data_IF_295141286311
#
_entry.id   IF_295141286311
#
_cell.length_a   1.000
_cell.length_b   1.000
_cell.length_c   1.000
_cell.angle_alpha   90.00
_cell.angle_beta   90.00
_cell.angle_gamma   90.00
#
_symmetry.space_group_name_H-M   'P 1'
#
loop_
_entity.id
_entity.type
_entity.pdbx_description
1 polymer ?
#
# COMPACT_ATOMS: atom_id res chain seq x y z
N UNK A 1 21.10 -4.95 -13.25
CA UNK A 1 21.95 -5.51 -11.84
C UNK A 1 21.15 -4.15 -10.55
N UNK A 2 21.31 -2.99 -10.93
CA UNK A 2 21.32 -1.54 -10.57
C UNK A 2 19.56 -1.59 -9.33
N UNK A 3 18.82 -1.81 -10.52
CA UNK A 3 17.44 -1.83 -10.19
C UNK A 3 17.26 -2.85 -9.60
N UNK A 4 17.85 -4.32 -9.78
CA UNK A 4 17.26 -5.51 -9.02
C UNK A 4 17.91 -4.88 -7.18
N UNK A 5 19.30 -4.21 -7.18
CA UNK A 5 19.15 -4.14 -5.40
C UNK A 5 18.31 -3.30 -4.84
N UNK A 6 17.83 -2.08 -5.73
CA UNK A 6 16.66 -1.12 -5.70
C UNK A 6 15.42 -2.23 -5.17
N UNK A 7 15.36 -2.95 -6.14
CA UNK A 7 13.99 -4.06 -5.91
C UNK A 7 14.74 -4.91 -4.63
N UNK A 8 15.14 -5.06 -4.23
CA UNK A 8 15.96 -5.79 -2.81
C UNK A 8 15.17 -5.25 -1.94
N UNK A 9 15.97 -4.06 -1.68
CA UNK A 9 15.84 -2.82 -0.85
C UNK A 9 14.22 -2.71 -0.51
N UNK A 10 13.86 -2.36 -1.84
CA UNK A 10 12.09 -2.02 -1.90
C UNK A 10 11.03 -3.04 -1.75
N UNK A 11 11.23 -4.27 -1.52
CA UNK A 11 10.16 -5.14 -1.40
C UNK A 11 11.07 -5.96 0.46
N UNK A 12 12.20 -5.88 0.50
CA UNK A 12 12.41 -6.44 2.18
C UNK A 12 12.43 -5.04 3.19
N UNK A 13 12.76 -3.72 2.97
CA UNK A 13 12.95 -3.01 4.16
C UNK A 13 12.79 -1.51 4.18
N UNK A 14 12.60 -1.12 2.78
CA UNK A 14 12.55 -0.10 2.48
C UNK A 14 11.21 0.14 1.60
N UNK A 15 9.80 0.28 2.40
CA UNK A 15 8.63 0.96 1.76
C UNK A 15 8.74 2.17 1.47
N UNK A 16 9.43 2.76 1.69
CA UNK A 16 9.51 4.19 1.02
C UNK A 16 9.72 4.57 -0.32
N UNK A 17 10.99 3.48 -1.32
CA UNK A 17 10.99 3.62 -2.12
C UNK A 17 10.21 2.71 -3.39
N UNK A 18 9.48 2.00 -3.10
CA UNK A 18 8.79 1.40 -3.90
C UNK A 18 7.67 1.38 -4.91
N UNK A 19 7.34 2.99 -5.21
CA UNK A 19 6.39 3.33 -5.99
C UNK A 19 7.72 3.45 -7.35
N UNK A 20 8.82 4.14 -6.98
CA UNK A 20 9.59 4.78 -7.87
C UNK A 20 10.74 3.09 -8.56
N UNK A 21 10.57 2.63 -7.93
CA UNK A 21 11.52 1.28 -7.98
C UNK A 21 10.48 0.13 -8.61
N UNK A 22 9.16 0.19 -8.44
CA UNK A 22 8.11 -0.56 -9.15
C UNK A 22 8.05 -0.12 -10.84
N UNK A 23 8.20 1.72 -10.79
CA UNK A 23 7.84 1.94 -11.50
C UNK A 23 9.69 1.97 -13.09
N UNK A 24 10.43 2.52 -12.65
CA UNK A 24 11.62 1.70 -13.00
C UNK A 24 11.83 0.77 -13.32
N UNK A 25 11.14 -0.68 -12.64
CA UNK A 25 11.02 -1.72 -13.09
C UNK A 25 10.20 -2.31 -14.54
N UNK A 26 9.27 -1.59 -14.65
CA UNK A 26 8.45 -1.54 -15.96
C UNK A 26 9.00 -0.72 -17.54
N UNK A 27 10.20 0.00 -17.14
CA UNK A 27 11.07 0.78 -18.26
C UNK A 27 12.34 -0.34 -18.53
N UNK A 28 12.70 -1.35 -17.75
CA UNK A 28 14.06 -2.41 -17.81
C UNK A 28 14.33 -2.62 -19.29
N UNK A 29 13.16 -2.26 -20.33
CA UNK A 29 13.26 -2.70 -21.79
C UNK A 29 13.93 -1.98 -22.69
N UNK A 30 13.74 -0.90 -21.94
CA UNK A 30 13.94 0.80 -22.71
C UNK A 30 14.80 1.75 -21.67
N UNK A 31 15.42 1.39 -21.86
CA UNK A 31 16.37 2.14 -20.75
C UNK A 31 16.63 3.56 -21.65
N UNK A 32 16.46 4.89 -20.81
CA UNK A 32 16.87 6.18 -21.38
C UNK A 32 17.42 7.11 -20.69
N UNK A 33 18.68 7.93 -20.77
CA UNK A 33 19.34 9.11 -19.70
C UNK A 33 18.61 9.22 -18.48
N UNK A 34 16.75 9.87 -18.89
CA UNK A 34 16.32 9.96 -17.89
C UNK A 34 15.93 8.51 -17.25
N UNK A 35 15.72 7.86 -17.25
CA UNK A 35 15.89 6.72 -16.68
C UNK A 35 16.61 6.24 -15.63
N UNK A 36 17.65 6.53 -16.50
CA UNK A 36 19.08 6.34 -15.40
C UNK A 36 19.15 7.47 -14.15
N UNK A 37 18.78 8.40 -14.44
CA UNK A 37 19.30 9.99 -13.74
C UNK A 37 17.94 10.01 -12.17
N UNK A 38 17.21 9.05 -13.04
CA UNK A 38 15.96 8.55 -11.56
C UNK A 38 16.39 7.72 -10.93
N UNK A 39 17.06 6.73 -11.68
CA UNK A 39 17.71 5.46 -10.63
C UNK A 39 18.80 5.86 -9.54
N UNK A 40 19.81 6.71 -10.21
CA UNK A 40 20.53 7.71 -9.35
C UNK A 40 19.85 8.38 -8.32
N UNK A 41 18.75 8.84 -8.48
CA UNK A 41 18.26 9.81 -7.64
C UNK A 41 17.99 9.07 -6.18
N UNK A 42 17.13 7.62 -6.67
CA UNK A 42 16.82 6.55 -5.86
C UNK A 42 18.17 6.31 -4.88
N UNK A 43 18.82 5.86 -5.55
CA UNK A 43 20.42 5.80 -4.92
C UNK A 43 20.75 6.58 -4.00
N UNK A 44 20.59 8.03 -4.60
CA UNK A 44 21.07 9.10 -3.53
C UNK A 44 20.33 9.25 -2.21
N UNK A 45 18.74 9.06 -2.59
CA UNK A 45 17.95 9.18 -1.31
C UNK A 45 18.17 8.20 -0.58
N UNK A 46 18.48 7.40 -0.43
CA UNK A 46 18.80 5.86 0.13
C UNK A 46 20.19 6.29 0.92
N UNK A 47 21.29 7.23 -0.16
CA UNK A 47 22.51 7.34 1.37
C UNK A 47 22.21 8.52 1.89
N UNK A 48 21.55 9.26 1.82
CA UNK A 48 20.78 10.35 2.21
C UNK A 48 20.24 9.94 3.55
N UNK A 49 19.53 8.94 3.42
CA UNK A 49 18.20 8.29 4.89
C UNK A 49 19.04 6.71 4.84
N UNK A 50 20.17 6.62 5.30
CA UNK A 50 20.70 4.84 5.20
C UNK A 50 20.05 4.27 6.71
N UNK A 51 20.30 5.40 7.35
CA UNK A 51 19.61 5.12 9.14
C UNK A 51 18.43 4.90 8.76
N UNK A 52 17.03 5.17 8.27
CA UNK A 52 16.02 4.68 7.54
C UNK A 52 15.59 3.89 8.04
N UNK A 53 14.48 2.89 8.45
CA UNK A 53 14.74 1.61 8.84
C UNK A 53 12.88 1.25 9.61
N UNK A 54 12.81 0.13 9.79
CA UNK A 54 11.04 -0.08 9.93
C UNK A 54 11.43 -0.64 11.52
N UNK A 55 10.94 0.25 12.43
CA UNK A 55 10.94 0.03 14.00
C UNK A 55 9.30 -0.74 14.46
N UNK A 56 9.55 -1.60 14.74
CA UNK A 56 8.28 -2.20 15.37
C UNK A 56 8.47 -2.31 16.74
N UNK A 57 7.73 -1.35 17.60
CA UNK A 57 8.40 -0.65 18.93
C UNK A 57 6.52 -1.11 19.72
N UNK A 58 5.75 -0.64 18.93
CA UNK A 58 4.41 -0.39 19.34
C UNK A 58 3.26 -1.69 19.48
N UNK A 59 3.65 -2.74 20.61
CA UNK A 59 3.19 -4.32 20.99
C UNK A 59 1.78 -4.28 21.05
N UNK A 60 1.00 -2.72 21.58
CA UNK A 60 -0.48 -2.73 22.02
C UNK A 60 -1.32 -2.50 20.33
N UNK A 61 -0.23 -2.18 19.11
CA UNK A 61 -1.01 -1.86 17.94
C UNK A 61 -1.42 -3.08 17.03
N UNK A 62 -2.87 -2.96 16.56
CA UNK A 62 -3.45 -3.75 16.29
C UNK A 62 -3.14 -3.67 14.24
N UNK A 63 -3.34 -5.42 14.13
CA UNK A 63 -3.16 -5.84 11.99
C UNK A 63 -3.78 -4.09 11.69
N UNK A 64 -3.54 -3.39 10.86
CA UNK A 64 -3.87 -2.09 10.48
C UNK A 64 -3.59 -2.01 8.67
N UNK A 65 -4.14 -1.48 7.94
CA UNK A 65 -3.59 -1.21 6.76
C UNK A 65 -4.20 -0.28 5.99
N UNK A 66 -3.78 0.48 4.83
CA UNK A 66 -4.12 1.05 3.78
C UNK A 66 -4.22 0.70 2.70
N UNK A 67 -5.24 0.79 1.64
CA UNK A 67 -5.25 0.66 0.08
C UNK A 67 -5.82 2.28 -0.57
N UNK A 68 -5.22 2.70 -1.97
CA UNK A 68 -4.95 3.30 -2.78
C UNK A 68 -4.83 2.47 -4.56
N UNK A 69 -5.72 3.41 -5.19
CA UNK A 69 -5.46 3.30 -6.93
C UNK A 69 -5.37 4.36 -7.58
N UNK A 70 -4.02 4.61 -8.07
CA UNK A 70 -4.01 5.68 -8.70
C UNK A 70 -4.63 5.17 -10.37
N UNK A 71 -6.15 6.10 -10.23
CA UNK A 71 -6.22 5.95 -11.68
C UNK A 71 -6.29 6.20 -13.27
N UNK A 72 -5.54 5.61 -13.89
CA UNK A 72 -4.84 5.68 -15.68
C UNK A 72 -5.88 5.07 -16.82
N UNK A 73 -5.45 5.90 -17.54
CA UNK A 73 -6.27 5.27 -18.87
C UNK A 73 -5.55 3.81 -19.49
N UNK A 74 -4.57 3.71 -19.46
CA UNK A 74 -3.62 2.36 -19.92
C UNK A 74 -3.83 1.77 -18.79
N UNK A 75 -3.43 1.75 -17.44
CA UNK A 75 -3.69 0.52 -16.48
C UNK A 75 -3.11 1.30 -15.20
N UNK A 76 -3.96 1.42 -13.93
CA UNK A 76 -4.13 1.79 -12.41
C UNK A 76 -2.75 1.43 -12.16
N UNK A 77 -1.96 1.64 -11.30
CA UNK A 77 -1.47 1.54 -9.95
C UNK A 77 -2.15 1.21 -8.70
N UNK A 78 -1.95 -0.02 -8.21
CA UNK A 78 -2.51 -0.32 -6.76
C UNK A 78 -1.66 0.04 -6.21
N UNK A 79 -1.77 0.60 -4.54
CA UNK A 79 -1.02 0.39 -3.64
C UNK A 79 -1.56 0.03 -2.52
N UNK A 80 -0.91 -0.70 -1.61
CA UNK A 80 -1.78 -0.97 -0.32
C UNK A 80 0.01 -1.13 0.87
N UNK A 81 -0.57 -0.82 2.03
CA UNK A 81 0.41 -1.57 3.26
C UNK A 81 -0.08 -2.19 4.07
N UNK A 82 0.07 -3.14 4.73
CA UNK A 82 -0.52 -4.01 6.02
C UNK A 82 0.56 -3.08 7.12
N UNK A 83 0.38 -3.15 8.30
CA UNK A 83 1.09 -2.44 9.47
C UNK A 83 0.72 -2.98 10.69
N UNK A 84 2.04 -3.53 11.41
CA UNK A 84 1.38 -4.33 12.81
C UNK A 84 2.81 -3.50 13.73
N UNK A 85 2.52 -3.35 15.05
CA UNK A 85 3.24 -2.71 15.95
C UNK A 85 4.03 -1.94 15.66
N UNK A 86 3.23 -0.77 14.97
CA UNK A 86 3.92 0.85 14.25
C UNK A 86 4.23 1.18 12.74
N UNK A 87 4.66 -0.09 12.34
CA UNK A 87 5.03 -0.34 11.14
C UNK A 87 4.85 -1.13 9.93
N UNK A 88 5.08 -0.73 8.76
CA UNK A 88 4.69 -1.49 7.67
C UNK A 88 5.20 -2.92 7.88
N UNK A 89 4.74 -4.31 7.75
CA UNK A 89 4.84 -5.66 7.78
C UNK A 89 4.98 -5.63 6.06
N UNK A 90 4.20 -6.04 5.81
CA UNK A 90 4.02 -5.87 4.16
C UNK A 90 3.65 -5.02 3.26
N UNK A 91 3.89 -4.49 1.84
CA UNK A 91 3.57 -3.47 0.71
C UNK A 91 3.32 -4.13 -0.63
N UNK A 92 2.67 -3.15 -1.23
CA UNK A 92 3.13 -3.45 -2.60
C UNK A 92 2.67 -2.20 -3.15
N UNK A 93 3.30 -2.21 -4.25
CA UNK A 93 3.13 -1.11 -5.51
C UNK A 93 3.05 -1.75 -6.56
N UNK A 94 1.69 -2.08 -7.07
CA UNK A 94 1.39 -2.83 -8.31
C UNK A 94 1.01 -2.11 -9.58
N UNK A 95 1.49 -2.22 -11.27
CA UNK A 95 0.27 -2.07 -12.34
C UNK A 95 -0.77 -2.98 -12.06
N UNK A 96 -1.92 -2.73 -12.53
CA UNK A 96 -3.24 -3.31 -12.17
C UNK A 96 -2.87 -4.25 -13.61
N UNK A 97 -3.18 -5.41 -13.76
CA UNK A 97 -3.35 -6.53 -14.79
C UNK A 97 -4.57 -6.20 -16.08
N UNK A 98 -5.73 -5.31 -15.46
CA UNK A 98 -6.82 -4.85 -16.52
C UNK A 98 -6.54 -3.49 -16.73
N UNK A 99 -7.21 -3.13 -17.50
CA UNK A 99 -7.65 -2.02 -17.58
C UNK A 99 -8.76 -1.20 -16.23
N UNK A 100 -8.93 -0.68 -15.35
CA UNK A 100 -10.18 -0.70 -14.43
C UNK A 100 -11.29 0.34 -15.42
N UNK A 101 -12.07 0.31 -15.35
CA UNK A 101 -13.37 1.28 -16.56
C UNK A 101 -14.18 2.49 -15.39
N UNK A 102 -13.43 2.84 -14.11
CA UNK A 102 -13.91 3.54 -13.23
C UNK A 102 -12.96 3.79 -12.10
N UNK A 103 -12.95 4.91 -11.58
CA UNK A 103 -12.10 4.68 -10.16
C UNK A 103 -12.81 3.99 -9.43
N UNK A 104 -13.72 3.79 -8.90
CA UNK A 104 -14.31 2.70 -8.12
C UNK A 104 -13.42 1.52 -8.08
N UNK A 105 -13.35 1.10 -9.34
CA UNK A 105 -13.26 -0.30 -9.98
C UNK A 105 -11.57 -0.78 -9.15
N UNK A 106 -10.56 0.37 -9.95
CA UNK A 106 -9.35 0.23 -9.59
C UNK A 106 -9.06 0.65 -7.94
N UNK A 107 -9.98 0.86 -7.44
CA UNK A 107 -9.94 1.12 -5.72
C UNK A 107 -10.58 -0.19 -5.11
N UNK A 108 -11.54 -0.99 -5.37
CA UNK A 108 -12.06 -2.56 -5.49
C UNK A 108 -10.24 -3.33 -5.41
N UNK A 109 -9.71 -3.02 -6.54
CA UNK A 109 -8.48 -3.99 -7.26
C UNK A 109 -7.86 -3.86 -6.15
N UNK A 110 -7.30 -2.36 -5.54
CA UNK A 110 -6.36 -2.20 -4.65
C UNK A 110 -6.75 -2.71 -3.34
N UNK A 111 -8.04 -2.51 -2.70
CA UNK A 111 -8.52 -3.27 -1.80
C UNK A 111 -8.60 -4.83 -1.74
N UNK A 112 -8.65 -5.34 -2.62
CA UNK A 112 -8.70 -7.17 -2.85
C UNK A 112 -7.07 -7.34 -2.73
N UNK A 113 -6.40 -6.60 -3.38
CA UNK A 113 -4.89 -7.10 -3.07
C UNK A 113 -4.36 -7.10 -1.36
N UNK A 114 -4.77 -5.42 -0.98
CA UNK A 114 -4.56 -5.42 0.62
C UNK A 114 -5.36 -6.37 1.63
N UNK A 115 -6.43 -6.91 1.26
CA UNK A 115 -6.99 -7.89 1.96
C UNK A 115 -6.92 -9.16 2.07
N UNK A 116 -5.73 -9.71 0.60
CA UNK A 116 -5.27 -10.95 0.91
C UNK A 116 -4.42 -10.69 1.99
N UNK A 117 -3.63 -9.58 1.34
CA UNK A 117 -2.18 -9.62 2.16
C UNK A 117 -2.75 -9.56 4.00
N UNK A 118 -3.66 -8.86 4.29
CA UNK A 118 -4.12 -8.73 5.53
C UNK A 118 -5.11 -10.10 6.15
N UNK A 119 -5.16 -10.78 5.05
CA UNK A 119 -5.70 -12.07 5.92
C UNK A 119 -5.17 -13.32 5.80
N UNK A 120 -4.07 -13.23 5.27
CA UNK A 120 -2.74 -13.86 5.08
C UNK A 120 -2.01 -13.95 6.55
N UNK A 121 -1.42 -12.49 6.92
CA UNK A 121 -1.35 -12.18 8.07
C UNK A 121 -1.77 -12.63 9.52
N UNK A 122 -3.28 -12.04 9.61
CA UNK A 122 -4.41 -12.51 10.57
C UNK A 122 -4.20 -14.26 10.88
N UNK A 123 -4.02 -14.96 9.62
CA UNK A 123 -3.84 -16.28 9.67
C UNK A 123 -2.56 -17.08 10.54
N UNK A 124 -1.47 -16.00 10.31
CA UNK A 124 -0.12 -16.03 10.82
C UNK A 124 0.14 -15.71 12.27
N UNK A 125 -0.47 -14.77 12.72
CA UNK A 125 -0.45 -14.28 13.37
C UNK A 125 -1.42 -15.44 14.74
N UNK A 126 -2.63 -15.52 14.05
CA UNK A 126 -2.99 -16.92 14.81
C UNK A 126 -2.92 -17.76 14.94
N UNK A 127 -1.68 -18.58 13.84
CA UNK A 127 -0.95 -19.75 14.31
C UNK A 127 0.85 -19.68 14.88
N UNK A 128 0.56 -18.37 15.18
CA UNK A 128 1.93 -17.81 16.22
C UNK A 128 1.31 -17.67 17.73
N UNK A 129 0.11 -17.73 18.32
CA UNK A 129 -0.72 -17.44 19.04
C UNK A 129 -1.45 -16.37 19.65
N UNK A 130 -0.87 -15.68 18.65
CA UNK A 130 -1.10 -14.13 18.82
C UNK A 130 -2.95 -13.86 18.06
N UNK A 131 -3.59 -14.19 17.75
CA UNK A 131 -4.73 -13.95 17.02
C UNK A 131 -5.65 -12.39 17.51
N UNK A 132 -5.95 -11.92 16.39
CA UNK A 132 -6.37 -10.40 16.30
C UNK A 132 -8.07 -10.53 17.13
N UNK A 133 -8.20 -9.85 17.88
CA UNK A 133 -9.11 -9.90 19.11
C UNK A 133 -10.70 -9.53 18.17
N UNK A 134 -10.02 -8.67 17.01
CA UNK A 134 -11.88 -8.67 16.33
C UNK A 134 -11.07 -8.39 14.98
N UNK A 135 -11.99 -7.63 13.70
CA UNK A 135 -12.00 -7.25 12.42
C UNK A 135 -10.40 -6.37 12.27
N UNK A 136 -9.47 -6.68 11.30
CA UNK A 136 -8.52 -5.88 11.00
C UNK A 136 -9.15 -4.55 9.87
N UNK A 137 -8.93 -3.31 10.36
CA UNK A 137 -8.73 -2.25 9.48
C UNK A 137 -7.91 -2.06 8.64
N UNK A 138 -8.76 -1.69 7.18
CA UNK A 138 -7.94 -2.20 5.76
C UNK A 138 -8.69 -0.53 4.84
N UNK A 139 -8.31 0.52 5.46
CA UNK A 139 -8.60 1.87 5.26
C UNK A 139 -8.63 2.39 3.73
N UNK A 140 -9.50 2.61 3.01
CA UNK A 140 -9.57 3.45 1.76
C UNK A 140 -9.98 4.96 1.63
N UNK A 141 -9.48 5.94 0.98
CA UNK A 141 -9.98 6.70 0.70
C UNK A 141 -11.45 7.22 -0.39
N UNK A 142 -11.54 6.27 -0.85
CA UNK A 142 -12.40 6.14 -2.08
C UNK A 142 -14.11 5.57 -1.11
N UNK A 143 -14.62 6.59 -0.63
CA UNK A 143 -16.40 5.71 -0.38
C UNK A 143 -17.04 5.21 -1.05
N UNK A 144 -16.64 5.20 -2.67
CA UNK A 144 -17.57 4.23 -3.58
C UNK A 144 -16.80 2.80 -3.12
N UNK A 145 -15.42 2.46 -3.41
CA UNK A 145 -14.87 1.43 -2.71
C UNK A 145 -15.42 0.81 -1.42
N UNK A 146 -15.64 1.95 -0.26
CA UNK A 146 -15.86 1.56 1.01
C UNK A 146 -17.47 0.84 0.76
N UNK A 147 -18.60 1.75 0.01
CA UNK A 147 -20.12 1.48 -0.26
C UNK A 147 -20.06 0.29 -0.56
N UNK A 148 -19.16 -0.29 -1.66
CA UNK A 148 -19.50 -1.39 -2.08
C UNK A 148 -19.14 -2.65 -1.30
N UNK A 149 -18.25 -2.55 -0.33
CA UNK A 149 -17.55 -3.31 0.66
C UNK A 149 -18.85 -4.09 1.48
N UNK A 150 -19.34 -3.33 1.83
CA UNK A 150 -20.56 -3.36 2.56
C UNK A 150 -22.12 -3.31 2.22
N UNK A 151 -22.06 -3.01 0.64
CA UNK A 151 -23.51 -3.11 0.52
C UNK A 151 -23.52 -4.59 -0.96
N UNK A 152 -24.76 -5.21 -0.83
CA UNK A 152 -24.98 -6.29 -1.82
C UNK A 152 -25.47 -6.02 -3.05
N UNK A 153 -26.02 -4.58 -3.11
CA UNK A 153 -26.94 -4.04 -4.31
C UNK A 153 -26.58 -3.42 -5.69
N UNK A 154 -25.03 -3.65 -6.00
CA UNK A 154 -24.79 -2.58 -6.82
C UNK A 154 -23.54 -3.75 -7.71
N UNK A 155 -24.82 -5.03 -7.87
CA UNK A 155 -24.45 -5.99 -8.77
C UNK A 155 -23.70 -5.86 -10.42
N UNK A 156 -24.77 -5.01 -11.40
CA UNK A 156 -24.93 -5.66 -12.67
C UNK A 156 -24.13 -4.55 -13.65
N UNK A 157 -22.96 -3.50 -13.16
CA UNK A 157 -21.82 -3.28 -13.95
C UNK A 157 -21.05 -3.78 -13.97
N UNK A 158 -20.72 -4.17 -12.87
CA UNK A 158 -19.16 -5.11 -12.76
C UNK A 158 -18.67 -6.49 -12.93
N UNK A 159 -19.24 -7.21 -13.90
CA UNK A 159 -19.18 -8.36 -14.02
C UNK A 159 -17.49 -9.07 -14.09
N UNK A 160 -16.57 -7.85 -14.40
CA UNK A 160 -14.69 -8.45 -13.71
C UNK A 160 -14.21 -8.38 -12.79
N UNK A 161 -14.93 -7.50 -12.12
CA UNK A 161 -14.75 -7.35 -10.71
C UNK A 161 -15.05 -8.26 -9.70
N UNK A 162 -16.57 -8.80 -9.43
CA UNK A 162 -17.30 -9.33 -9.03
C UNK A 162 -16.50 -10.01 -8.10
N UNK A 163 -15.42 -11.15 -8.67
CA UNK A 163 -14.72 -12.09 -7.44
C UNK A 163 -14.40 -11.25 -6.30
N UNK A 164 -13.78 -9.80 -6.95
CA UNK A 164 -12.88 -9.50 -6.04
C UNK A 164 -14.06 -8.37 -4.88
N UNK A 165 -14.71 -8.04 -5.33
CA UNK A 165 -15.64 -7.53 -4.36
C UNK A 165 -16.44 -8.49 -3.36
N UNK A 166 -16.91 -9.67 -4.11
CA UNK A 166 -17.38 -10.75 -3.29
C UNK A 166 -16.18 -11.34 -2.40
N UNK A 167 -15.13 -11.51 -2.38
CA UNK A 167 -14.31 -11.73 -1.68
C UNK A 167 -13.89 -10.98 -0.31
N UNK A 168 -13.66 -9.45 -0.95
CA UNK A 168 -13.74 -8.39 0.02
C UNK A 168 -14.96 -8.10 1.22
N UNK A 169 -16.29 -8.49 0.62
CA UNK A 169 -17.33 -8.52 1.36
C UNK A 169 -17.39 -9.64 2.48
N UNK A 170 -17.22 -11.32 1.83
CA UNK A 170 -17.06 -11.91 2.76
C UNK A 170 -16.41 -12.09 3.84
N UNK A 171 -15.17 -11.14 3.92
CA UNK A 171 -14.04 -11.19 4.85
C UNK A 171 -14.77 -9.89 5.55
N UNK A 172 -15.67 -9.22 5.43
CA UNK A 172 -15.96 -8.07 6.28
C UNK A 172 -17.45 -8.77 7.02
N UNK A 173 -18.33 -9.32 6.16
CA UNK A 173 -19.57 -10.40 6.60
C UNK A 173 -18.79 -11.62 7.67
N UNK A 174 -18.06 -12.07 7.58
CA UNK A 174 -17.02 -13.00 8.31
C UNK A 174 -16.36 -12.51 9.40
N UNK A 175 -16.41 -11.04 10.09
CA UNK A 175 -15.59 -9.79 10.81
C UNK A 175 -14.32 -10.47 11.31
N UNK A 176 -13.52 -10.84 9.29
CA UNK A 176 -12.14 -10.43 9.33
C UNK A 176 -11.62 -9.36 9.01
N UNK A 177 -11.94 -8.15 8.30
CA UNK A 177 -11.82 -7.22 8.20
C UNK A 177 -13.24 -6.05 8.79
N UNK A 178 -12.59 -4.73 8.78
CA UNK A 178 -13.50 -3.21 8.57
C UNK A 178 -12.84 -2.69 7.44
N UNK A 179 -13.42 -2.00 7.05
CA UNK A 179 -13.03 -1.14 5.65
C UNK A 179 -13.64 0.67 6.30
N UNK A 180 -12.66 1.33 6.80
CA UNK A 180 -12.98 2.36 7.55
C UNK A 180 -12.49 3.68 6.12
N UNK A 181 -13.36 4.57 6.28
CA UNK A 181 -12.65 5.37 5.28
C UNK A 181 -11.46 6.28 5.91
N UNK A 182 -10.84 6.37 5.35
CA UNK A 182 -9.62 7.48 5.51
C UNK A 182 -9.58 9.01 4.22
N UNK A 183 -9.20 9.73 5.34
CA UNK A 183 -8.83 11.21 4.11
C UNK A 183 -7.61 10.77 3.35
N UNK A 184 -8.19 11.23 2.13
CA UNK A 184 -6.19 11.20 1.11
C UNK A 184 -5.24 12.06 1.95
N UNK A 185 -5.44 12.61 2.57
CA UNK A 185 -4.43 13.37 3.17
C UNK A 185 -3.64 12.76 4.08
N UNK A 186 -4.21 12.20 4.86
CA UNK A 186 -3.74 11.17 5.72
C UNK A 186 -3.88 9.54 5.14
N UNK A 187 -3.97 9.01 4.15
CA UNK A 187 -3.67 7.60 3.45
C UNK A 187 -2.48 7.58 2.94
N UNK A 188 -1.92 6.54 3.53
CA UNK A 188 -0.24 6.08 4.12
C UNK A 188 -0.28 5.62 2.25
N UNK A 189 -1.20 4.81 2.01
CA UNK A 189 -1.01 4.32 0.83
C UNK A 189 -0.69 5.20 -0.96
N UNK A 190 -1.15 6.07 -1.06
CA UNK A 190 -0.81 7.23 -1.71
C UNK A 190 0.55 7.12 -2.05
N UNK A 191 1.67 6.81 -1.06
CA UNK A 191 3.08 6.80 -1.71
C UNK A 191 3.30 5.44 -2.55
N UNK A 192 2.51 4.06 -2.69
CA UNK A 192 2.86 3.20 -3.56
C UNK A 192 1.51 3.21 -5.05
N UNK A 193 1.24 4.46 -5.27
CA UNK A 193 0.57 4.76 -6.25
C UNK A 193 0.60 5.81 -7.21
N UNK A 194 1.64 6.68 -6.63
CA UNK A 194 1.73 7.88 -7.61
C UNK A 194 3.15 8.53 -6.95
N UNK A 195 3.79 9.61 -7.63
CA UNK A 195 4.92 10.35 -6.94
C UNK A 195 4.38 11.26 -6.47
N UNK A 196 4.87 11.29 -5.49
CA UNK A 196 4.83 12.72 -4.08
C UNK A 196 5.45 13.62 -4.33
N UNK A 197 4.78 15.23 -5.33
CA UNK A 197 5.14 16.22 -5.22
C UNK A 197 5.81 17.09 -3.86
N UNK A 198 5.11 16.78 -2.84
CA UNK A 198 5.02 17.67 -1.88
C UNK A 198 6.10 16.95 -0.87
N UNK A 199 7.75 17.34 -0.74
CA UNK A 199 8.67 16.69 0.52
C UNK A 199 8.13 16.59 1.66
N UNK A 200 7.47 17.27 2.27
CA UNK A 200 7.07 17.77 3.80
C UNK A 200 6.12 16.12 3.80
N UNK A 201 5.21 16.31 3.01
CA UNK A 201 3.98 15.21 2.90
C UNK A 201 4.54 13.75 2.71
N UNK A 202 5.51 14.12 1.96
CA UNK A 202 6.09 12.28 2.22
C UNK A 202 7.13 12.23 3.22
N UNK A 203 7.56 12.77 3.65
CA UNK A 203 8.07 12.86 5.15
C UNK A 203 6.84 12.54 6.00
N UNK A 204 5.90 13.00 6.35
CA UNK A 204 4.79 12.73 7.14
C UNK A 204 4.23 10.66 7.25
N UNK A 205 4.18 10.63 5.52
CA UNK A 205 3.95 9.51 5.80
C UNK A 205 5.11 8.30 5.69
N UNK A 206 5.97 8.64 4.89
CA UNK A 206 7.28 7.48 5.73
C UNK A 206 7.50 7.36 6.68
N UNK A 207 7.08 8.23 7.91
CA UNK A 207 7.32 8.14 9.21
C UNK A 207 5.90 7.34 9.86
N UNK A 208 4.99 7.55 9.30
CA UNK A 208 3.92 6.51 9.55
C UNK A 208 4.07 5.01 9.12
N UNK A 209 5.06 4.90 8.12
CA UNK A 209 5.04 3.10 7.81
C UNK A 209 6.01 2.75 7.86
N UNK A 210 7.37 3.60 8.47
CA UNK A 210 8.28 3.23 9.09
C UNK A 210 8.60 3.17 10.63
N UNK A 211 7.51 4.04 11.56
CA UNK A 211 7.34 4.17 12.45
C UNK A 211 8.57 4.67 13.03
N UNK A 212 9.09 6.21 12.35
CA UNK A 212 10.15 6.70 12.48
C UNK A 212 9.61 7.37 13.60
N UNK A 213 10.45 7.60 14.79
CA UNK A 213 10.79 8.75 15.99
C UNK A 213 10.79 9.88 15.05
N UNK A 214 9.84 11.43 16.33
CA UNK A 214 10.09 12.60 15.51
C UNK A 214 11.55 12.92 15.62
N UNK A 215 11.90 13.44 14.82
CA UNK A 215 13.83 14.27 15.06
C UNK A 215 13.43 15.45 15.50
N UNK A 216 13.86 14.75 17.23
CA UNK A 216 13.89 16.20 17.73
C UNK A 216 15.25 16.67 16.94
N UNK A 217 15.25 17.91 16.78
CA UNK A 217 16.11 19.20 16.13
C UNK A 217 16.65 19.27 17.25
N UNK A 218 18.04 18.25 17.89
CA UNK A 218 19.18 19.25 18.77
C UNK A 218 18.97 20.37 18.26
N UNK A 219 18.97 21.35 19.37
CA UNK A 219 19.14 22.45 19.02
C UNK A 219 20.37 22.98 19.22
#
# INVERSE_FOLDING_TARGET
ERIGCLLYAATSTRPDIAFPVQYLCRCLHRPTPALIAETDHVFAYLARHSSAGLTYDRPATRLSGHTDASWETAASTSGWVVQWQGAALHWGSRKQPCVALSTCEAEIIALSEGAKDMVYFRKLLRGLGEPEPGPSSLATDSQSARHVSYNPQHHDRMKHVQRRHFFIRDMVESFELEVPFVRTADNVADMFTKPMRNASEFHKLRRVIMNESPVTRDL
#
